data_IF_516992512452
#
_entry.id   IF_516992512452
#
_cell.length_a   1.000
_cell.length_b   1.000
_cell.length_c   1.000
_cell.angle_alpha   90.00
_cell.angle_beta   90.00
_cell.angle_gamma   90.00
#
_symmetry.space_group_name_H-M   'P 1'
#
loop_
_entity.id
_entity.type
_entity.pdbx_description
1 polymer ?
#
# COMPACT_ATOMS: atom_id res chain seq x y z
N UNK A 1 5.97 -1.48 13.18
CA UNK A 1 5.22 0.05 12.66
C UNK A 1 3.89 -0.51 12.84
N UNK A 2 2.90 0.72 12.45
CA UNK A 2 1.79 0.82 11.92
C UNK A 2 1.35 1.26 10.96
N UNK A 3 0.97 0.75 9.74
CA UNK A 3 1.18 1.69 8.24
C UNK A 3 -0.33 2.28 8.07
N UNK A 4 -0.59 3.38 7.70
CA UNK A 4 -1.54 3.89 7.60
C UNK A 4 -1.98 3.49 5.72
N UNK A 5 -3.08 3.37 4.93
CA UNK A 5 -3.42 3.22 3.68
C UNK A 5 -3.91 3.61 3.01
N UNK A 6 -4.04 4.66 2.56
CA UNK A 6 -5.74 5.35 1.97
C UNK A 6 -5.44 5.64 0.65
N UNK A 7 -6.91 5.38 0.27
CA UNK A 7 -7.15 5.35 -1.55
C UNK A 7 -7.27 6.33 -1.83
N UNK A 8 -6.74 7.30 -3.11
CA UNK A 8 -6.84 8.18 -3.87
C UNK A 8 -7.49 8.40 -5.19
N UNK A 9 -8.71 8.37 -5.12
CA UNK A 9 -9.40 7.72 -6.42
C UNK A 9 -9.40 8.90 -7.37
N UNK A 10 -8.76 10.21 -6.83
CA UNK A 10 -9.08 11.63 -7.36
C UNK A 10 -7.15 11.65 -8.30
N UNK A 11 -6.83 10.84 -7.45
CA UNK A 11 -5.01 10.75 -8.27
C UNK A 11 -4.95 10.97 -9.69
N UNK A 12 -4.19 11.83 -10.06
CA UNK A 12 -3.78 12.12 -11.22
C UNK A 12 -3.26 11.49 -12.28
N UNK A 13 -2.55 9.91 -11.75
CA UNK A 13 -1.77 9.40 -12.84
C UNK A 13 -2.79 8.26 -12.72
N UNK A 14 -3.13 7.77 -11.16
CA UNK A 14 -3.76 6.46 -11.27
C UNK A 14 -4.84 6.30 -10.36
N UNK A 15 -6.08 6.32 -10.75
CA UNK A 15 -7.22 6.35 -10.01
C UNK A 15 -7.71 5.13 -9.10
N UNK A 16 -6.75 3.91 -9.34
CA UNK A 16 -6.59 2.86 -8.22
C UNK A 16 -5.05 3.18 -7.16
N UNK A 17 -5.02 4.22 -7.06
CA UNK A 17 -3.65 4.69 -6.26
C UNK A 17 -4.24 4.40 -4.90
N UNK A 18 -2.90 3.34 -4.12
CA UNK A 18 -3.68 3.78 -2.38
C UNK A 18 -2.11 4.18 -1.68
N UNK A 19 -1.95 5.31 -1.06
CA UNK A 19 -0.78 6.11 -0.29
C UNK A 19 -0.90 5.40 0.80
N UNK A 20 0.92 5.43 1.06
CA UNK A 20 1.02 4.26 2.44
C UNK A 20 1.91 5.72 3.66
N UNK A 21 1.70 5.60 4.38
CA UNK A 21 1.44 6.42 5.75
C UNK A 21 2.15 5.79 6.76
N UNK A 22 3.48 6.52 7.18
CA UNK A 22 4.30 6.58 8.51
C UNK A 22 3.72 7.70 9.45
N UNK A 23 2.73 6.89 10.57
CA UNK A 23 2.64 8.40 11.17
C UNK A 23 1.84 9.39 9.89
N UNK A 24 2.25 10.86 10.39
CA UNK A 24 1.03 11.58 9.58
C UNK A 24 2.01 11.80 7.92
N UNK A 25 3.41 10.94 7.54
CA UNK A 25 4.11 11.43 6.76
C UNK A 25 3.88 9.92 5.62
N UNK A 26 4.13 10.84 4.67
CA UNK A 26 3.35 9.69 3.15
C UNK A 26 5.03 9.54 2.65
N UNK A 27 4.89 7.76 2.66
CA UNK A 27 6.55 7.83 2.11
C UNK A 27 6.19 6.70 1.55
N UNK A 28 5.13 6.10 0.28
CA UNK A 28 5.01 6.08 -1.11
C UNK A 28 3.52 5.67 -1.03
N UNK A 29 3.60 4.75 -2.43
CA UNK A 29 2.40 4.53 -2.91
C UNK A 29 2.46 2.52 -2.80
N UNK A 30 1.18 1.65 -2.73
CA UNK A 30 1.47 0.44 -2.89
C UNK A 30 1.72 0.36 -4.47
N UNK A 31 2.53 -0.64 -4.96
CA UNK A 31 2.49 -0.95 -6.31
C UNK A 31 1.77 -1.66 -7.23
N UNK A 32 1.32 -0.90 -8.23
CA UNK A 32 0.17 -1.73 -8.97
C UNK A 32 0.67 -2.33 -10.26
N UNK A 33 1.77 -2.82 -10.88
CA UNK A 33 2.53 -3.61 -11.72
C UNK A 33 2.99 -4.81 -11.09
N UNK A 34 3.03 -5.87 -12.02
CA UNK A 34 3.92 -7.06 -11.74
C UNK A 34 5.26 -6.71 -12.07
N UNK A 35 5.72 -5.39 -12.96
CA UNK A 35 7.16 -5.70 -12.70
C UNK A 35 8.31 -4.82 -11.68
N UNK A 36 7.08 -4.14 -11.00
CA UNK A 36 7.14 -3.71 -9.99
C UNK A 36 6.78 -4.32 -8.44
N UNK A 37 6.17 -5.54 -8.00
CA UNK A 37 5.46 -6.39 -7.68
C UNK A 37 6.20 -7.10 -7.28
N UNK A 38 6.59 -7.22 -6.21
CA UNK A 38 7.49 -8.97 -5.01
C UNK A 38 6.69 -10.08 -4.88
N UNK A 39 7.04 -10.72 -5.65
CA UNK A 39 6.70 -12.58 -5.26
C UNK A 39 6.06 -12.64 -3.96
N UNK A 40 4.96 -12.81 -4.04
CA UNK A 40 4.17 -13.24 -2.69
C UNK A 40 3.70 -11.93 -1.96
N UNK A 41 3.53 -10.62 -2.33
CA UNK A 41 3.04 -9.54 -2.04
C UNK A 41 1.87 -8.98 -3.06
N UNK A 42 1.15 -8.44 -2.38
CA UNK A 42 -0.80 -7.74 -3.02
C UNK A 42 0.06 -6.38 -3.53
N UNK A 43 -0.81 -6.21 -4.83
CA UNK A 43 -0.95 -5.51 -5.56
C UNK A 43 -1.84 -4.70 -4.98
N UNK A 44 -2.19 -3.21 -5.72
CA UNK A 44 -3.27 -2.29 -5.33
C UNK A 44 -4.56 -2.42 -6.21
N UNK A 45 -4.28 -3.37 -7.22
CA UNK A 45 -5.29 -4.09 -8.35
C UNK A 45 -6.34 -4.85 -7.24
N UNK A 46 -5.99 -5.86 -6.36
CA UNK A 46 -6.01 -6.57 -5.51
C UNK A 46 -7.16 -6.67 -4.91
N UNK A 47 -6.35 -5.03 -4.34
CA UNK A 47 -6.84 -4.73 -2.82
C UNK A 47 -8.41 -3.28 -3.38
N UNK A 48 -8.78 -3.68 -4.23
CA UNK A 48 -10.08 -2.84 -5.17
C UNK A 48 -10.97 -2.87 -3.81
N UNK A 49 -11.32 -3.99 -2.59
CA UNK A 49 -12.25 -4.11 -1.90
C UNK A 49 -12.34 -3.12 -0.67
N UNK A 50 -10.70 -3.04 0.12
CA UNK A 50 -10.62 -2.23 0.84
C UNK A 50 -11.49 -1.20 1.45
N UNK A 51 -11.80 -0.62 2.55
CA UNK A 51 -12.29 0.95 3.15
C UNK A 51 -11.11 1.72 2.40
N UNK A 52 -11.97 3.07 2.41
CA UNK A 52 -11.04 4.07 2.01
C UNK A 52 -9.82 4.65 2.48
N UNK A 53 -9.77 3.80 4.18
CA UNK A 53 -8.77 4.04 5.27
C UNK A 53 -8.64 2.70 5.64
N UNK A 54 -7.09 1.64 5.76
CA UNK A 54 -6.87 0.78 6.11
C UNK A 54 -5.64 0.45 6.80
N UNK A 55 -5.35 -0.63 7.65
CA UNK A 55 -4.14 -0.62 8.66
C UNK A 55 -3.40 -1.55 7.83
N UNK A 56 -1.79 -1.57 8.07
CA UNK A 56 -1.21 -2.87 7.76
C UNK A 56 0.21 -2.77 8.79
N UNK A 57 0.20 -3.98 9.28
CA UNK A 57 1.75 -4.05 9.84
C UNK A 57 2.79 -4.08 9.38
N UNK A 58 3.87 -3.38 9.57
CA UNK A 58 4.85 -3.82 8.93
C UNK A 58 5.78 -4.45 9.31
N UNK A 59 6.17 -5.16 8.25
CA UNK A 59 7.37 -7.01 8.70
C UNK A 59 8.24 -6.64 8.79
N UNK A 60 8.80 -6.00 7.51
CA UNK A 60 10.62 -5.66 7.32
C UNK A 60 11.30 -4.64 6.31
N UNK A 61 12.13 -4.49 5.52
CA UNK A 61 12.41 -3.77 3.88
C UNK A 61 13.19 -4.87 3.82
N UNK A 62 12.99 -5.08 2.30
CA UNK A 62 13.86 -5.54 1.66
C UNK A 62 14.35 -5.04 0.53
N UNK A 63 15.97 -5.07 0.47
CA UNK A 63 16.38 -3.90 -0.39
C UNK A 63 15.62 -2.65 0.12
N UNK A 64 15.02 -1.71 -0.81
CA UNK A 64 14.11 -0.62 -0.65
C UNK A 64 12.90 -0.70 -0.62
N UNK A 65 12.30 -1.73 -0.29
CA UNK A 65 11.27 -1.91 -0.12
C UNK A 65 10.43 -2.18 1.18
N UNK A 66 8.98 -1.54 1.74
CA UNK A 66 8.68 -1.92 2.42
C UNK A 66 7.89 -2.84 2.38
N UNK A 67 7.88 -3.74 3.35
CA UNK A 67 7.11 -4.95 3.77
C UNK A 67 6.15 -4.52 4.55
N UNK A 68 4.67 -5.27 4.18
CA UNK A 68 3.83 -5.28 5.19
C UNK A 68 2.59 -6.15 5.28
N UNK A 69 1.78 -6.25 6.05
CA UNK A 69 0.70 -7.28 6.09
C UNK A 69 -0.33 -6.48 6.14
N UNK A 70 -1.44 -6.53 5.48
CA UNK A 70 -2.89 -6.24 5.92
C UNK A 70 -3.03 -6.87 6.92
N UNK A 71 -4.05 -5.92 7.40
CA UNK A 71 -4.70 -6.03 8.79
C UNK A 71 -6.48 -6.32 8.66
N UNK A 72 -6.82 -7.75 8.54
CA UNK A 72 -8.52 -7.44 8.13
C UNK A 72 -8.86 -7.30 9.59
N UNK A 73 -9.91 -6.72 10.16
CA UNK A 73 -10.47 -6.58 11.54
C UNK A 73 -11.99 -7.26 10.83
#
# INVERSE_FOLDING_TARGET
>A
MKLKLVKEPDNSYDKDAIAVYVGSDKVGYVANSSKTNFSKSSMASELKNLPKISYARYLTDYFDYHIAKLKWE
#
